data_IF_917846124145
#
_entry.id   IF_917846124145
#
_cell.length_a   1.000
_cell.length_b   1.000
_cell.length_c   1.000
_cell.angle_alpha   90.00
_cell.angle_beta   90.00
_cell.angle_gamma   90.00
#
_symmetry.space_group_name_H-M   'P 1'
#
loop_
_entity.id
_entity.type
_entity.pdbx_description
1 polymer ?
#
# COMPACT_ATOMS: atom_id res chain seq x y z
N UNK A 1 6.07 8.11 -18.75
CA UNK A 1 4.77 8.82 -18.58
C UNK A 1 4.54 9.83 -17.95
N UNK A 2 4.15 10.69 -17.74
CA UNK A 2 3.83 11.45 -16.31
C UNK A 2 2.26 10.99 -15.83
N UNK A 3 2.63 9.98 -14.10
CA UNK A 3 1.60 9.45 -13.66
C UNK A 3 1.15 10.21 -12.21
N UNK A 4 -0.05 10.60 -11.67
CA UNK A 4 -0.22 11.08 -10.67
C UNK A 4 -1.05 10.04 -9.65
N UNK A 5 -0.91 10.19 -8.55
CA UNK A 5 -1.82 9.00 -7.81
C UNK A 5 -2.35 9.70 -6.30
N UNK A 6 -3.32 9.49 -6.20
CA UNK A 6 -3.50 10.08 -5.38
C UNK A 6 -4.80 8.93 -3.60
N UNK A 7 -4.06 8.56 -3.04
CA UNK A 7 -4.63 8.06 -1.90
C UNK A 7 -4.33 7.86 -0.69
N UNK A 8 -4.80 7.11 0.01
CA UNK A 8 -3.92 6.90 1.35
C UNK A 8 -2.47 6.65 1.58
N UNK A 9 -2.54 6.86 2.85
CA UNK A 9 -0.80 6.14 3.03
C UNK A 9 -1.49 5.86 4.69
N UNK A 10 -0.84 4.65 4.95
CA UNK A 10 -1.37 4.56 6.54
C UNK A 10 -0.29 3.20 6.64
N UNK A 11 -0.23 3.13 8.00
CA UNK A 11 0.13 1.60 8.47
C UNK A 11 -1.12 0.89 9.05
N UNK A 12 -1.27 -0.19 8.80
CA UNK A 12 -2.18 -1.09 9.38
C UNK A 12 -1.94 -2.10 9.68
N UNK A 13 -2.98 -2.72 10.97
CA UNK A 13 -2.68 -3.57 11.44
C UNK A 13 -3.56 -4.95 10.79
N UNK A 14 -2.52 -6.22 10.91
CA UNK A 14 -3.35 -6.89 9.60
C UNK A 14 -3.36 -8.48 11.24
N UNK A 15 -4.39 -8.72 10.68
CA UNK A 15 -4.72 -10.15 11.74
C UNK A 15 -5.34 -11.25 10.94
N UNK A 16 -4.46 -12.65 10.93
CA UNK A 16 -4.63 -13.92 10.35
C UNK A 16 -5.18 -14.57 10.98
N UNK A 17 -5.69 -16.06 10.94
CA UNK A 17 -5.48 -17.32 11.88
C UNK A 17 -4.03 -18.07 12.40
N UNK A 18 -3.24 -17.31 11.46
CA UNK A 18 -1.89 -17.49 12.15
C UNK A 18 -1.20 -16.50 12.84
N UNK A 19 -1.74 -15.12 13.34
CA UNK A 19 -1.00 -14.12 14.13
C UNK A 19 -1.53 -12.91 13.22
N UNK A 20 -0.96 -12.17 13.98
CA UNK A 20 -1.31 -10.27 13.68
C UNK A 20 0.26 -9.75 13.71
N UNK A 21 0.17 -8.97 12.90
CA UNK A 21 1.11 -7.81 11.91
C UNK A 21 0.35 -6.32 12.40
N UNK A 22 1.65 -6.14 13.53
CA UNK A 22 1.10 -4.34 13.42
C UNK A 22 1.77 -3.57 12.36
N UNK A 23 1.91 -1.90 12.16
CA UNK A 23 2.33 -1.10 11.66
C UNK A 23 3.07 -1.32 10.27
N UNK A 24 1.85 -2.42 9.60
CA UNK A 24 2.39 -3.17 7.74
C UNK A 24 2.50 -1.61 6.98
N UNK A 25 2.99 -1.45 6.19
CA UNK A 25 2.98 0.06 4.90
C UNK A 25 1.51 -0.55 4.59
N UNK A 26 0.65 0.43 4.41
CA UNK A 26 -0.76 0.30 3.30
C UNK A 26 -0.99 1.29 2.74
N UNK A 27 -2.03 1.75 2.99
CA UNK A 27 -3.06 2.56 2.16
C UNK A 27 -2.90 2.33 0.51
N UNK A 28 -3.82 2.88 -0.40
CA UNK A 28 -4.49 2.66 -1.66
C UNK A 28 -2.97 3.52 -2.37
N UNK A 29 -2.39 4.55 -2.25
CA UNK A 29 -1.96 5.30 -2.39
C UNK A 29 -0.89 4.47 -2.58
N UNK A 30 -0.30 4.06 -1.72
CA UNK A 30 1.14 3.19 -1.61
C UNK A 30 1.10 2.01 -2.60
N UNK A 31 -0.10 1.03 -2.36
CA UNK A 31 0.20 0.09 -3.54
C UNK A 31 -0.39 -0.08 -4.95
N UNK A 32 -0.84 1.27 -4.68
CA UNK A 32 -0.78 1.61 -6.26
C UNK A 32 0.38 2.06 -7.22
N UNK A 33 1.28 3.40 -6.35
CA UNK A 33 1.87 4.04 -6.87
C UNK A 33 3.21 2.73 -7.37
N UNK A 34 3.11 1.53 -6.24
CA UNK A 34 4.29 0.54 -6.16
C UNK A 34 4.07 -0.49 -7.74
N UNK A 35 2.78 -0.83 -7.57
CA UNK A 35 2.79 -1.42 -8.67
C UNK A 35 2.67 -1.02 -10.07
N UNK A 36 2.07 0.13 -10.33
CA UNK A 36 2.19 1.35 -11.15
C UNK A 36 4.19 1.59 -11.64
N UNK A 37 4.95 1.87 -10.79
CA UNK A 37 6.08 1.91 -11.23
C UNK A 37 6.85 1.06 -11.83
N UNK A 38 6.25 -0.03 -12.23
CA UNK A 38 6.91 -1.63 -13.12
C UNK A 38 6.33 -1.06 -14.75
N UNK A 39 5.32 -0.09 -14.81
CA UNK A 39 5.10 0.37 -16.45
C UNK A 39 5.16 1.91 -16.80
N UNK A 40 5.39 2.39 -16.04
CA UNK A 40 5.40 3.90 -16.40
C UNK A 40 6.91 4.89 -16.67
#
# INVERSE_FOLDING_TARGET
MSLVIVGSVAFDTIRTPWGDRERIVGGSGTYCSLAASYFT
#
